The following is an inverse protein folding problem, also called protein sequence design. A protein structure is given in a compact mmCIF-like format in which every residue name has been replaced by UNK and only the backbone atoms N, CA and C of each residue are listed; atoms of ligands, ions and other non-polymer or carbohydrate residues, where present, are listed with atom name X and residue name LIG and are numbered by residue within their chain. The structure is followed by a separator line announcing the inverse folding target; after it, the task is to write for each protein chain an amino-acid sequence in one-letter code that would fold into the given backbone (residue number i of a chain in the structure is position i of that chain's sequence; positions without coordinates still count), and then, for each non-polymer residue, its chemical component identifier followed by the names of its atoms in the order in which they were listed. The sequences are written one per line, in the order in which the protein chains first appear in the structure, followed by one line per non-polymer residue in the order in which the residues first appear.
data_IF_815599853687
#
_entry.id   IF_815599853687
#
_cell.length_a   1.000
_cell.length_b   1.000
_cell.length_c   1.000
_cell.angle_alpha   90.00
_cell.angle_beta   90.00
_cell.angle_gamma   90.00
#
_symmetry.space_group_name_H-M   'P 1'
#
loop_
_entity.id
_entity.type
_entity.pdbx_description
1 polymer ?
#
# COMPACT_ATOMS: atom_id res chain seq x y z
N UNK A 1 6.02 1.24 -9.23
CA UNK A 1 5.77 -0.16 -9.49
C UNK A 1 6.31 -0.52 -8.67
N UNK A 2 5.22 -1.93 -8.17
CA UNK A 2 5.11 -2.96 -7.38
C UNK A 2 5.53 -4.24 -8.27
N UNK A 3 6.92 -4.58 -7.89
CA UNK A 3 7.12 -6.03 -8.36
C UNK A 3 6.43 -7.01 -7.26
N UNK A 4 5.57 -7.85 -8.11
CA UNK A 4 4.92 -8.99 -6.77
C UNK A 4 5.64 -10.15 -6.69
N UNK A 5 6.67 -10.61 -7.52
CA UNK A 5 7.33 -11.93 -7.49
C UNK A 5 8.23 -11.67 -6.60
N UNK A 6 9.08 -10.09 -5.97
CA UNK A 6 9.81 -9.64 -5.51
C UNK A 6 9.48 -9.52 -3.73
N UNK A 7 7.87 -9.11 -4.16
CA UNK A 7 7.33 -8.21 -3.48
C UNK A 7 8.25 -7.02 -2.93
N UNK A 8 8.74 -6.05 -4.13
CA UNK A 8 9.61 -5.04 -3.46
C UNK A 8 8.74 -3.74 -4.67
N UNK A 9 8.94 -2.81 -4.01
CA UNK A 9 8.89 -1.27 -4.69
C UNK A 9 9.21 -1.01 -5.11
N UNK A 10 9.82 -0.65 -6.59
CA UNK A 10 10.79 0.02 -7.59
C UNK A 10 10.68 1.78 -7.46
N UNK A 11 11.45 2.35 -6.98
CA UNK A 11 12.02 3.88 -6.66
C UNK A 11 13.00 4.06 -7.73
N UNK A 12 12.90 5.78 -7.70
CA UNK A 12 14.00 6.72 -8.48
C UNK A 12 15.10 6.54 -6.83
N UNK A 13 16.46 6.48 -7.60
CA UNK A 13 17.59 6.55 -6.66
C UNK A 13 18.49 7.69 -7.21
N UNK A 14 18.60 8.86 -6.45
CA UNK A 14 20.00 9.71 -7.04
C UNK A 14 21.30 8.78 -7.81
N UNK A 15 21.41 7.95 -6.19
CA UNK A 15 22.76 7.32 -6.36
C UNK A 15 22.67 6.16 -7.23
N UNK A 16 21.74 5.85 -8.01
CA UNK A 16 21.68 3.96 -8.14
C UNK A 16 20.59 4.05 -9.58
N UNK A 17 20.18 5.32 -10.20
CA UNK A 17 19.20 5.15 -10.68
C UNK A 17 17.60 4.43 -10.28
N UNK A 18 17.63 3.29 -9.92
CA UNK A 18 16.40 3.15 -9.48
C UNK A 18 16.99 1.74 -8.58
N UNK A 19 16.13 1.55 -7.73
CA UNK A 19 16.38 0.48 -6.11
C UNK A 19 14.80 -0.02 -5.77
N UNK A 20 14.87 -1.36 -5.51
CA UNK A 20 13.58 -2.16 -5.13
C UNK A 20 13.82 -2.45 -3.45
N UNK A 21 12.72 -1.75 -3.27
CA UNK A 21 12.33 -1.22 -1.47
C UNK A 21 11.26 -2.03 -1.50
N UNK A 22 11.81 -2.84 0.08
CA UNK A 22 10.27 -3.27 0.48
C UNK A 22 9.75 -2.70 1.60
N UNK A 23 8.55 -3.25 1.48
CA UNK A 23 7.72 -2.22 2.20
C UNK A 23 7.80 -2.29 3.61
N UNK A 24 8.52 -2.86 4.48
CA UNK A 24 9.27 -2.57 5.81
C UNK A 24 10.28 -1.67 5.64
N UNK A 25 10.63 -1.17 4.87
CA UNK A 25 11.84 0.12 5.00
C UNK A 25 10.65 1.05 4.43
N UNK A 26 9.62 0.95 4.51
CA UNK A 26 8.61 2.64 4.42
C UNK A 26 8.94 3.40 5.96
N UNK A 27 8.88 4.18 5.99
CA UNK A 27 9.15 5.06 7.02
C UNK A 27 7.93 6.36 7.56
N UNK A 28 7.23 6.62 6.20
CA UNK A 28 5.99 7.60 6.72
C UNK A 28 5.22 7.19 5.03
N UNK A 29 3.91 7.09 5.23
CA UNK A 29 2.83 7.25 3.73
C UNK A 29 2.05 8.48 4.10
N UNK A 30 1.91 8.98 3.24
CA UNK A 30 1.11 10.06 3.10
C UNK A 30 -0.01 10.15 1.73
N UNK A 31 -1.11 10.44 1.78
CA UNK A 31 -2.03 10.46 1.06
C UNK A 31 -2.07 11.90 0.03
N UNK A 32 -1.38 12.40 -0.70
CA UNK A 32 -1.59 13.54 -1.68
C UNK A 32 -3.03 14.23 -1.78
N UNK A 33 -3.24 15.34 -1.47
CA UNK A 33 -4.72 16.33 -2.32
C UNK A 33 -4.75 15.55 -3.64
N UNK A 34 -5.90 15.61 -3.89
CA UNK A 34 -6.28 15.51 -5.39
C UNK A 34 -6.92 14.62 -5.77
N UNK A 35 -7.49 14.00 -7.16
CA UNK A 35 -8.18 13.29 -7.13
C UNK A 35 -8.54 12.36 -6.54
N UNK A 36 -9.72 11.42 -6.34
CA UNK A 36 -10.49 10.37 -5.44
C UNK A 36 -9.82 9.22 -6.01
N UNK A 37 -9.39 8.92 -7.33
CA UNK A 37 -8.91 7.81 -7.89
C UNK A 37 -8.41 8.06 -9.38
N UNK A 38 -7.16 7.86 -9.57
CA UNK A 38 -6.18 6.95 -8.49
C UNK A 38 -5.79 8.11 -7.28
N UNK A 39 -5.82 7.63 -6.09
CA UNK A 39 -4.88 8.06 -5.39
C UNK A 39 -3.67 8.08 -5.27
N UNK A 40 -2.80 9.13 -4.89
CA UNK A 40 -1.42 9.00 -5.18
C UNK A 40 -1.49 9.41 -4.13
N UNK A 41 -0.20 8.63 -3.01
CA UNK A 41 0.77 8.79 -1.85
C UNK A 41 2.07 8.55 -2.18
N UNK A 42 2.98 9.53 -1.18
CA UNK A 42 4.13 10.12 -0.90
C UNK A 42 4.45 8.95 0.20
N UNK A 43 5.39 8.26 -0.29
CA UNK A 43 6.20 7.60 0.64
C UNK A 43 7.68 8.02 0.99
N UNK A 44 7.83 8.28 2.01
CA UNK A 44 9.17 8.29 2.37
C UNK A 44 9.91 6.51 2.94
N UNK A 45 11.06 6.62 2.43
CA UNK A 45 11.69 4.89 2.34
C UNK A 45 13.22 5.67 2.86
N UNK A 46 13.65 4.15 3.55
CA UNK A 46 14.66 4.13 3.44
C UNK A 46 15.55 3.26 2.54
N UNK A 47 16.24 4.03 1.86
CA UNK A 47 17.12 3.81 0.32
C UNK A 47 18.61 2.52 0.80
N UNK A 48 18.57 1.68 -0.25
CA UNK A 48 19.86 0.78 -0.04
C UNK A 48 21.33 1.30 -0.54
N UNK A 49 21.03 2.71 -0.32
CA UNK A 49 22.11 4.06 -0.34
C UNK A 49 22.55 4.42 0.71
N UNK A 50 21.84 4.05 1.67
CA UNK A 50 22.26 4.66 3.13
C UNK A 50 21.76 5.85 3.55
N UNK A 51 20.46 6.64 2.39
CA UNK A 51 19.82 7.78 2.82
C UNK A 51 18.67 7.28 2.22
N UNK A 52 17.82 8.53 2.90
CA UNK A 52 16.27 8.16 2.91
C UNK A 52 15.41 8.89 1.52
N UNK A 53 14.84 8.59 0.66
CA UNK A 53 13.94 9.58 -0.44
C UNK A 53 12.97 9.54 -0.25
N UNK A 54 11.95 10.18 -1.09
CA UNK A 54 10.39 10.41 -1.27
C UNK A 54 10.10 9.50 -2.57
N UNK A 55 9.47 8.76 -2.70
CA UNK A 55 8.46 8.02 -3.66
C UNK A 55 7.12 8.24 -3.74
N UNK A 56 6.95 8.51 -5.17
CA UNK A 56 5.23 8.20 -5.21
C UNK A 56 4.42 7.42 -5.52
N UNK A 57 3.54 6.52 -5.04
CA UNK A 57 2.98 5.36 -5.23
C UNK A 57 1.38 5.43 -5.26
N UNK A 58 0.78 5.11 -6.52
CA UNK A 58 -0.27 5.17 -6.52
C UNK A 58 -1.57 3.65 -5.21
N UNK A 59 -2.78 3.84 -5.49
CA UNK A 59 -3.51 3.13 -4.44
C UNK A 59 -3.91 2.04 -4.80
N UNK A 60 -3.89 1.95 -6.36
CA UNK A 60 -3.61 0.50 -6.93
C UNK A 60 -2.33 -0.28 -6.29
N UNK A 61 -1.16 0.53 -6.31
CA UNK A 61 0.17 -0.23 -5.86
C UNK A 61 0.15 -0.75 -4.68
N UNK A 62 -0.17 0.23 -3.42
CA UNK A 62 0.07 0.03 -2.61
C UNK A 62 -0.96 -0.66 -1.42
N UNK A 63 -1.86 -1.67 -2.51
CA UNK A 63 -3.19 -1.91 -2.35
C UNK A 63 -3.79 -1.85 -0.70
N UNK A 64 -3.93 -0.47 -1.22
CA UNK A 64 -4.78 0.56 -0.21
C UNK A 64 -6.00 -0.03 0.35
N UNK A 65 -6.76 -0.43 -1.15
CA UNK A 65 -7.91 -0.38 -0.74
C UNK A 65 -8.54 -1.20 0.57
N UNK A 66 -9.59 -0.11 0.95
CA UNK A 66 -9.77 -0.27 2.28
C UNK A 66 -10.03 -1.95 2.81
N UNK A 67 -9.45 -2.40 3.96
CA UNK A 67 -10.14 -3.85 4.25
C UNK A 67 -11.14 -4.07 4.35
N UNK A 68 -12.55 -4.49 3.36
CA UNK A 68 -13.94 -5.10 4.01
C UNK A 68 -14.33 -3.81 3.66
N UNK A 69 -14.07 -2.64 2.67
CA UNK A 69 -15.26 -2.01 2.07
C UNK A 69 -15.85 -2.27 0.85
N UNK A 70 -15.17 -3.36 0.41
CA UNK A 70 -15.34 -4.17 -1.09
C UNK A 70 -16.75 -4.66 -1.27
N UNK A 71 -16.68 -5.86 -0.32
CA UNK A 71 -17.38 -6.61 -0.11
C UNK A 71 -18.50 -6.54 1.20
N UNK A 72 -19.48 -6.67 0.88
CA UNK A 72 -20.52 -6.38 1.67
C UNK A 72 -20.96 -7.60 2.27
N UNK A 73 -20.31 -8.68 2.79
CA UNK A 73 -20.49 -10.25 3.87
C UNK A 73 -18.44 -10.75 3.56
N UNK A 74 -18.13 -10.93 4.95
CA UNK A 74 -17.57 -12.03 5.53
C UNK A 74 -17.53 -13.12 5.40
N UNK A 75 -16.53 -14.30 5.47
CA UNK A 75 -16.80 -15.39 5.74
C UNK A 75 -16.70 -16.04 7.71
N UNK A 76 -17.37 -15.89 7.91
CA UNK A 76 -17.33 -15.90 9.70
C UNK A 76 -16.59 -17.69 9.77
N UNK A 77 -15.49 -17.83 10.44
CA UNK A 77 -15.09 -19.24 10.88
C UNK A 77 -15.25 -19.73 12.14
N UNK A 78 -16.04 -18.88 13.12
CA UNK A 78 -16.60 -19.72 13.89
C UNK A 78 -17.74 -20.17 14.19
N UNK A 79 -18.69 -19.48 12.99
CA UNK A 79 -20.18 -20.19 12.61
C UNK A 79 -20.28 -20.63 11.04
N UNK A 80 -19.23 -20.99 10.48
CA UNK A 80 -19.32 -21.69 9.24
C UNK A 80 -19.87 -20.59 8.69
N UNK A 81 -20.19 -19.32 8.21
CA UNK A 81 -21.63 -18.71 7.57
C UNK A 81 -21.12 -17.53 6.62
N UNK A 82 -21.20 -17.15 5.73
CA UNK A 82 -21.36 -15.43 5.00
C UNK A 82 -22.25 -14.71 5.95
N UNK A 83 -21.43 -13.69 6.71
CA UNK A 83 -21.90 -12.56 7.14
C UNK A 83 -22.00 -11.45 7.23
N UNK A 84 -22.78 -10.34 7.11
CA UNK A 84 -22.43 -9.27 6.84
C UNK A 84 -21.71 -7.88 7.33
N UNK A 85 -20.93 -7.61 7.02
CA UNK A 85 -20.14 -6.41 7.66
C UNK A 85 -20.21 -5.37 8.43
N UNK A 86 -21.61 -4.87 8.14
CA UNK A 86 -21.65 -3.74 8.98
C UNK A 86 -22.86 -4.11 10.19
N UNK A 87 -22.61 -5.51 10.31
CA UNK A 87 -22.91 -6.32 11.46
C UNK A 87 -22.13 -6.06 12.67
N UNK A 88 -20.51 -5.85 12.22
CA UNK A 88 -19.77 -5.91 13.29
C UNK A 88 -19.11 -4.31 13.34
N UNK A 89 -18.81 -3.41 12.40
CA UNK A 89 -18.60 -2.02 12.07
C UNK A 89 -19.64 -1.33 13.28
N UNK A 90 -19.93 -1.47 13.96
CA UNK A 90 -20.74 -0.45 14.88
C UNK A 90 -20.24 0.32 15.41
#
# INVERSE_FOLDING_TARGET
MYDILRQRYTFACPERDRVGVALSAFRRIERLPGAAHPAVFSVRFACTCGAEHDGLVADDELDWAPLGLGEGTFFDLMTTRLVAVAHELG
#
